data_IF_162904813926
#
_entry.id   IF_162904813926
#
_cell.length_a   1.000
_cell.length_b   1.000
_cell.length_c   1.000
_cell.angle_alpha   90.00
_cell.angle_beta   90.00
_cell.angle_gamma   90.00
#
_symmetry.space_group_name_H-M   'P 1'
#
loop_
_entity.id
_entity.type
_entity.pdbx_description
1 polymer ?
#
# COMPACT_ATOMS: atom_id res chain seq x y z
N UNK A 1 -27.55 -2.45 6.27
CA UNK A 1 -26.52 -3.13 4.93
C UNK A 1 -26.37 -4.75 5.40
N UNK A 2 -26.48 -5.55 4.84
CA UNK A 2 -26.27 -6.92 5.71
C UNK A 2 -24.55 -7.06 5.48
N UNK A 3 -23.85 -6.86 5.94
CA UNK A 3 -22.60 -6.98 5.20
C UNK A 3 -21.95 -8.13 4.98
N UNK A 4 -21.70 -9.11 3.77
CA UNK A 4 -21.76 -10.72 3.33
C UNK A 4 -20.43 -10.85 4.93
N UNK A 5 -20.71 -11.81 5.28
CA UNK A 5 -19.82 -12.68 6.25
C UNK A 5 -19.19 -13.75 5.35
N UNK A 6 -17.61 -14.09 5.19
CA UNK A 6 -16.94 -15.35 5.01
C UNK A 6 -17.81 -16.66 5.67
N UNK A 7 -17.56 -17.75 5.00
CA UNK A 7 -17.86 -18.74 5.92
C UNK A 7 -16.51 -19.16 6.76
N UNK A 8 -16.45 -20.09 7.81
CA UNK A 8 -14.88 -20.73 8.45
C UNK A 8 -14.47 -21.46 7.20
N UNK A 9 -14.88 -22.02 5.99
CA UNK A 9 -13.84 -22.54 5.11
C UNK A 9 -13.12 -21.74 4.41
N UNK A 10 -13.71 -20.55 3.60
CA UNK A 10 -13.20 -19.51 2.89
C UNK A 10 -12.44 -18.80 4.14
N UNK A 11 -12.68 -18.57 5.39
CA UNK A 11 -11.52 -18.01 6.05
C UNK A 11 -10.41 -18.37 5.88
N UNK A 12 -10.15 -20.12 6.12
CA UNK A 12 -9.29 -20.67 6.18
C UNK A 12 -8.64 -20.95 5.17
N UNK A 13 -9.37 -21.32 3.62
CA UNK A 13 -8.80 -21.02 2.92
C UNK A 13 -7.74 -19.82 2.11
N UNK A 14 -8.42 -18.54 2.78
CA UNK A 14 -7.71 -17.37 2.42
C UNK A 14 -6.54 -17.24 2.74
N UNK A 15 -6.25 -18.08 4.37
CA UNK A 15 -5.09 -17.95 4.82
C UNK A 15 -4.11 -18.85 4.17
N UNK A 16 -4.50 -19.98 3.72
CA UNK A 16 -3.51 -21.24 2.95
C UNK A 16 -3.09 -20.86 1.65
N UNK A 17 -3.82 -19.46 1.18
CA UNK A 17 -3.71 -19.36 -0.62
C UNK A 17 -3.03 -18.11 -0.35
N UNK A 18 -2.36 -17.66 0.76
CA UNK A 18 -1.72 -16.08 0.91
C UNK A 18 -3.04 -15.14 0.75
N UNK A 19 -4.13 -14.73 1.27
CA UNK A 19 -4.84 -13.68 0.96
C UNK A 19 -5.44 -14.18 -0.44
N UNK A 20 -5.59 -14.99 -1.22
CA UNK A 20 -6.04 -14.95 -2.81
C UNK A 20 -6.84 -15.96 -3.12
N UNK A 21 -7.98 -15.97 -3.59
CA UNK A 21 -8.77 -17.47 -3.21
C UNK A 21 -9.77 -17.05 -5.00
N UNK A 22 -9.99 -17.94 -6.01
CA UNK A 22 -10.82 -18.40 -6.57
C UNK A 22 -12.39 -19.19 -6.05
N UNK A 23 -13.39 -18.47 -5.91
CA UNK A 23 -14.51 -19.47 -5.49
C UNK A 23 -15.32 -19.59 -6.74
N UNK A 24 -15.78 -20.49 -6.67
CA UNK A 24 -17.12 -21.34 -7.88
C UNK A 24 -18.36 -22.23 -7.58
N UNK A 25 -19.36 -20.81 -6.96
CA UNK A 25 -19.95 -21.25 -5.73
C UNK A 25 -21.43 -21.32 -6.74
N UNK A 26 -22.03 -22.34 -7.48
CA UNK A 26 -23.12 -22.50 -7.82
C UNK A 26 -22.99 -21.46 -9.36
N UNK A 27 -22.20 -21.62 -9.95
CA UNK A 27 -21.80 -20.91 -11.19
C UNK A 27 -21.54 -19.39 -11.11
N UNK A 28 -21.55 -18.84 -9.47
CA UNK A 28 -21.02 -17.77 -9.45
C UNK A 28 -19.29 -17.58 -9.29
N UNK A 29 -18.44 -17.26 -9.95
CA UNK A 29 -16.95 -16.96 -10.04
C UNK A 29 -17.03 -16.05 -9.84
N UNK A 30 -16.06 -15.58 -8.55
CA UNK A 30 -16.02 -14.97 -7.53
C UNK A 30 -14.24 -14.59 -6.91
N UNK A 31 -13.43 -13.35 -7.14
CA UNK A 31 -12.38 -13.49 -6.61
C UNK A 31 -12.18 -13.47 -5.15
N UNK A 32 -12.17 -13.96 -4.00
CA UNK A 32 -11.91 -13.44 -2.44
C UNK A 32 -10.30 -13.12 -2.65
N UNK A 33 -10.28 -11.88 -2.05
CA UNK A 33 -8.84 -11.43 -1.76
C UNK A 33 -8.81 -10.93 -0.07
N UNK A 34 -7.68 -10.75 0.59
CA UNK A 34 -7.75 -10.32 1.87
C UNK A 34 -6.99 -8.61 1.87
N UNK A 35 -7.53 -7.99 2.34
CA UNK A 35 -7.37 -6.33 2.05
C UNK A 35 -5.71 -6.08 2.25
N UNK A 36 -5.24 -7.10 2.45
CA UNK A 36 -3.39 -6.52 2.53
C UNK A 36 -3.17 -7.31 1.07
N UNK A 37 -3.54 -7.99 0.56
CA UNK A 37 -3.01 -8.80 -0.90
C UNK A 37 -3.87 -7.45 -1.77
N UNK A 38 -5.03 -6.86 -2.02
CA UNK A 38 -5.87 -5.90 -2.03
C UNK A 38 -5.14 -4.40 -2.33
N UNK A 39 -4.60 -4.38 -1.39
CA UNK A 39 -3.90 -2.81 -0.94
C UNK A 39 -2.60 -3.24 -2.08
N UNK A 40 -1.72 -3.93 -1.81
CA UNK A 40 -0.80 -4.18 -2.27
C UNK A 40 -0.97 -4.34 -4.04
N UNK A 41 -1.84 -4.93 -4.78
CA UNK A 41 -2.10 -5.27 -5.96
C UNK A 41 -2.72 -3.67 -6.53
N UNK A 42 -3.38 -3.09 -5.41
CA UNK A 42 -4.00 -1.27 -6.07
C UNK A 42 -3.17 -0.86 -5.80
N UNK A 43 -1.73 -0.79 -5.02
CA UNK A 43 -0.65 0.40 -4.82
C UNK A 43 -1.57 1.32 -4.29
N UNK A 44 -2.21 0.89 -3.03
CA UNK A 44 -2.86 1.37 -2.06
C UNK A 44 -2.30 1.86 -0.86
N UNK A 45 -1.11 2.31 -0.18
CA UNK A 45 -0.51 2.23 0.77
C UNK A 45 -0.97 1.78 1.77
N UNK A 46 -0.07 1.44 2.53
CA UNK A 46 -0.74 1.75 4.27
C UNK A 46 -0.56 2.99 4.84
N UNK A 47 -1.81 3.22 5.68
CA UNK A 47 -1.59 3.99 6.68
C UNK A 47 0.09 4.69 7.48
N UNK A 48 0.87 3.47 7.56
CA UNK A 48 1.87 3.90 7.76
C UNK A 48 2.95 4.26 6.95
N UNK A 49 2.98 4.16 5.51
CA UNK A 49 3.62 4.50 4.55
C UNK A 49 2.44 6.29 3.83
N UNK A 50 1.36 6.43 4.07
CA UNK A 50 0.70 7.78 3.85
C UNK A 50 0.97 8.39 5.25
N UNK A 51 1.06 8.02 6.34
CA UNK A 51 1.96 9.23 7.77
C UNK A 51 2.88 9.63 7.53
N UNK A 52 4.24 8.50 7.08
CA UNK A 52 5.22 8.60 6.54
C UNK A 52 6.02 10.25 5.46
N UNK A 53 4.81 9.83 4.42
CA UNK A 53 4.35 10.55 3.14
C UNK A 53 4.43 11.79 3.73
N UNK A 54 3.23 12.11 4.42
CA UNK A 54 2.61 13.32 5.06
C UNK A 54 3.88 14.24 5.54
N UNK A 55 4.47 13.39 6.50
CA UNK A 55 6.03 13.77 7.43
C UNK A 55 7.00 14.38 6.73
N UNK A 56 6.92 13.34 5.16
CA UNK A 56 8.45 13.69 4.47
C UNK A 56 7.64 15.23 4.11
N UNK A 57 6.61 15.67 3.78
CA UNK A 57 6.21 16.77 3.17
C UNK A 57 6.39 17.77 4.41
N UNK A 58 5.92 17.96 5.16
CA UNK A 58 5.49 18.66 6.25
C UNK A 58 7.40 18.85 6.54
N UNK A 59 8.71 17.84 6.40
CA UNK A 59 9.98 18.12 6.86
C UNK A 59 10.33 19.14 5.79
N UNK A 60 10.20 18.92 4.23
CA UNK A 60 10.03 19.32 3.53
C UNK A 60 9.67 21.05 3.52
N UNK A 61 8.87 21.36 4.21
CA UNK A 61 8.13 22.85 3.97
C UNK A 61 8.38 23.07 4.62
N UNK A 62 8.79 23.04 6.04
CA UNK A 62 9.87 23.23 6.97
C UNK A 62 11.36 23.78 6.52
N UNK A 63 11.83 22.55 6.31
CA UNK A 63 13.32 23.28 5.06
C UNK A 63 13.31 24.39 3.92
N UNK A 64 12.33 23.66 3.47
CA UNK A 64 12.18 25.47 2.40
C UNK A 64 11.87 26.87 3.59
N UNK A 65 10.93 26.74 4.25
CA UNK A 65 10.68 27.85 4.37
C UNK A 65 12.24 28.35 5.80
N UNK A 66 12.95 27.37 5.96
CA UNK A 66 14.06 27.70 7.00
C UNK A 66 15.17 28.03 6.10
N UNK A 67 15.42 28.05 4.76
CA UNK A 67 16.39 28.33 3.55
C UNK A 67 17.62 26.83 3.78
N UNK A 68 16.94 25.87 4.49
CA UNK A 68 18.15 24.06 4.10
C UNK A 68 17.59 23.84 3.15
N UNK A 69 17.52 24.09 2.17
CA UNK A 69 17.54 23.76 1.08
C UNK A 69 18.79 23.55 0.15
N UNK A 70 18.80 22.54 -0.61
CA UNK A 70 20.21 22.57 -1.54
C UNK A 70 19.66 22.67 -3.30
N UNK A 71 20.76 23.30 -4.29
CA UNK A 71 20.79 22.94 -5.81
C UNK A 71 20.35 21.80 -6.15
N UNK A 72 19.50 21.43 -7.18
CA UNK A 72 19.69 20.46 -7.88
C UNK A 72 20.56 19.96 -7.99
N UNK A 73 21.60 20.64 -9.09
CA UNK A 73 22.56 19.96 -9.61
C UNK A 73 23.60 19.42 -8.53
N UNK A 74 23.57 19.92 -7.78
CA UNK A 74 24.66 19.61 -6.42
C UNK A 74 24.52 18.01 -5.60
N UNK A 75 23.43 17.62 -5.69
CA UNK A 75 22.22 16.21 -5.78
C UNK A 75 22.76 15.49 -7.16
N UNK A 76 22.94 15.85 -8.26
CA UNK A 76 23.36 15.16 -9.59
C UNK A 76 24.65 14.78 -9.13
N UNK A 77 25.62 15.52 -9.09
CA UNK A 77 26.65 15.82 -8.92
C UNK A 77 27.41 14.43 -8.11
N UNK A 78 26.54 14.77 -6.57
CA UNK A 78 26.57 13.48 -5.80
C UNK A 78 26.74 12.17 -6.23
N UNK A 79 25.23 12.26 -6.73
CA UNK A 79 24.56 10.68 -7.40
C UNK A 79 25.66 10.40 -8.54
N UNK A 80 26.23 10.94 -9.10
CA UNK A 80 27.41 10.43 -10.12
C UNK A 80 28.67 10.25 -9.45
N UNK A 81 28.76 10.62 -8.42
CA UNK A 81 30.10 10.31 -8.01
C UNK A 81 30.09 8.94 -6.66
N UNK A 82 28.97 8.04 -6.65
CA UNK A 82 28.78 6.87 -6.14
C UNK A 82 29.37 5.59 -7.35
#
# INVERSE_FOLDING_TARGET
>A
MIKPQLTDEQRQALDQHHGLLQVDEEGRKYILMSMEVYRELMGVGTDAELQSSLKALETGLADIEAGRTRPFRDVLAELDSE
#
